data_IF_732622183809
#
_entry.id   IF_732622183809
#
_cell.length_a   1.000
_cell.length_b   1.000
_cell.length_c   1.000
_cell.angle_alpha   90.00
_cell.angle_beta   90.00
_cell.angle_gamma   90.00
#
_symmetry.space_group_name_H-M   'P 1'
#
loop_
_entity.id
_entity.type
_entity.pdbx_description
1 polymer ?
#
# COMPACT_ATOMS: atom_id res chain seq x y z
N UNK A 1 -11.15 -4.45 -16.75
CA UNK A 1 -12.01 -4.23 -18.08
C UNK A 1 -10.97 -4.51 -19.04
N UNK A 2 -10.43 -2.99 -19.16
CA UNK A 2 -8.97 -2.63 -20.13
C UNK A 2 -7.82 -3.91 -20.19
N UNK A 3 -7.64 -4.28 -19.14
CA UNK A 3 -6.57 -5.97 -19.45
C UNK A 3 -7.18 -6.60 -20.14
N UNK A 4 -8.23 -7.40 -19.89
CA UNK A 4 -9.00 -8.01 -20.40
C UNK A 4 -9.40 -7.91 -22.11
N UNK A 5 -9.57 -6.89 -22.50
CA UNK A 5 -9.63 -6.49 -23.80
C UNK A 5 -8.39 -6.24 -24.37
N UNK A 6 -7.34 -5.86 -23.86
CA UNK A 6 -5.44 -5.70 -24.59
C UNK A 6 -5.64 -7.36 -24.70
N UNK A 7 -5.91 -8.52 -23.74
CA UNK A 7 -5.63 -9.94 -23.77
C UNK A 7 -6.55 -10.40 -24.83
N UNK A 8 -7.81 -10.10 -24.84
CA UNK A 8 -8.66 -10.78 -25.69
C UNK A 8 -8.68 -10.26 -27.68
N UNK A 9 -7.66 -9.46 -27.76
CA UNK A 9 -7.65 -8.44 -29.03
C UNK A 9 -6.14 -8.40 -29.38
N UNK A 10 -5.14 -8.47 -28.63
CA UNK A 10 -3.77 -8.76 -28.60
C UNK A 10 -3.27 -7.11 -28.90
N UNK A 11 -3.94 -6.10 -28.25
CA UNK A 11 -3.45 -5.05 -28.46
C UNK A 11 -2.64 -4.60 -27.25
N UNK A 12 -1.42 -4.02 -27.33
CA UNK A 12 -1.32 -3.08 -26.32
C UNK A 12 -1.46 -2.00 -26.09
N UNK A 13 -1.93 -1.43 -26.59
CA UNK A 13 -2.56 0.04 -26.14
C UNK A 13 -4.12 0.30 -26.62
N UNK A 14 -4.67 1.10 -26.28
CA UNK A 14 -6.03 1.93 -26.83
C UNK A 14 -6.13 3.37 -26.24
N UNK A 15 -7.05 3.82 -27.21
CA UNK A 15 -7.25 5.50 -26.85
C UNK A 15 -8.40 5.09 -25.62
N UNK A 16 -8.62 6.36 -25.17
CA UNK A 16 -9.27 6.39 -24.42
C UNK A 16 -10.32 8.06 -24.27
N UNK A 17 -11.62 7.96 -24.91
CA UNK A 17 -12.47 9.01 -25.53
C UNK A 17 -13.42 9.28 -24.42
N UNK A 18 -13.93 10.72 -24.39
CA UNK A 18 -14.96 11.22 -23.81
C UNK A 18 -16.70 10.56 -24.57
N UNK A 19 -17.76 10.64 -24.24
CA UNK A 19 -18.67 10.55 -24.22
C UNK A 19 -19.42 11.02 -25.23
N UNK A 20 -19.04 12.37 -26.01
CA UNK A 20 -18.65 12.77 -27.13
C UNK A 20 -17.69 12.04 -28.47
N UNK A 21 -17.13 11.20 -27.87
CA UNK A 21 -15.85 10.53 -28.84
C UNK A 21 -14.50 11.68 -28.98
N UNK A 22 -14.57 12.44 -28.30
CA UNK A 22 -13.21 13.05 -28.53
C UNK A 22 -11.86 12.52 -27.62
N UNK A 23 -11.02 12.47 -28.41
CA UNK A 23 -9.85 11.61 -27.76
C UNK A 23 -8.83 12.54 -26.23
N UNK A 24 -9.14 11.95 -25.50
CA UNK A 24 -8.97 12.05 -24.09
C UNK A 24 -7.01 11.91 -23.51
N UNK A 25 -6.83 10.43 -24.23
CA UNK A 25 -5.50 9.94 -24.18
C UNK A 25 -5.45 8.83 -24.66
N UNK A 26 -4.13 7.43 -24.09
CA UNK A 26 -3.99 6.33 -24.65
C UNK A 26 -3.80 5.97 -23.27
N UNK A 27 -4.17 4.48 -23.30
CA UNK A 27 -3.87 3.28 -21.86
C UNK A 27 -3.17 2.27 -22.93
N UNK A 28 -2.16 1.93 -21.63
CA UNK A 28 -1.24 0.75 -22.42
C UNK A 28 -1.06 -0.42 -21.29
N UNK A 29 -0.38 -1.62 -22.08
CA UNK A 29 -0.31 -2.56 -20.77
C UNK A 29 0.54 -1.68 -20.14
N UNK A 30 1.53 -1.15 -20.16
CA UNK A 30 2.14 -1.18 -19.26
C UNK A 30 1.35 -0.13 -18.36
N UNK A 31 0.26 0.88 -18.07
CA UNK A 31 -0.48 1.55 -17.19
C UNK A 31 -1.09 0.55 -16.83
N UNK A 32 -1.93 -0.26 -17.08
CA UNK A 32 -2.17 -1.56 -16.81
C UNK A 32 -1.57 -2.10 -15.83
N UNK A 33 -0.52 -3.16 -15.91
CA UNK A 33 0.62 -3.85 -15.50
C UNK A 33 0.73 -2.51 -13.66
N UNK A 34 1.10 -1.10 -14.00
CA UNK A 34 1.78 -0.12 -14.03
C UNK A 34 0.79 -0.04 -12.38
N UNK A 35 -0.59 -0.11 -12.60
CA UNK A 35 -2.29 0.27 -11.88
C UNK A 35 -1.92 -1.19 -10.73
N UNK A 36 -1.57 -2.19 -11.00
CA UNK A 36 -1.31 -3.31 -10.67
C UNK A 36 0.12 -3.45 -9.40
N UNK A 37 1.07 -2.76 -9.29
CA UNK A 37 2.22 -2.70 -9.29
C UNK A 37 2.19 -1.10 -7.84
N UNK A 38 1.42 -0.51 -8.23
CA UNK A 38 2.16 0.71 -7.58
C UNK A 38 0.38 0.93 -6.41
N UNK A 39 0.71 0.92 -5.39
CA UNK A 39 1.43 0.76 -4.05
C UNK A 39 1.56 2.87 -3.83
N UNK A 40 1.35 2.93 -2.29
CA UNK A 40 0.84 4.27 -1.94
C UNK A 40 1.10 5.59 -2.71
N UNK A 41 0.37 5.55 -3.61
CA UNK A 41 -0.18 6.23 -5.12
C UNK A 41 -0.30 7.63 -4.49
N UNK A 42 0.24 9.11 -4.83
CA UNK A 42 -0.54 10.11 -4.66
C UNK A 42 -1.97 10.07 -4.63
N UNK A 43 -2.74 9.56 -4.99
CA UNK A 43 -4.19 9.02 -5.60
C UNK A 43 -4.78 8.31 -4.26
N UNK A 44 -4.07 7.47 -3.70
CA UNK A 44 -4.36 6.56 -2.24
C UNK A 44 -4.01 7.35 -1.28
N UNK A 45 -3.04 8.25 -1.30
CA UNK A 45 -2.99 9.45 0.05
C UNK A 45 -4.26 10.48 -0.34
N UNK A 46 -4.59 11.07 -1.81
CA UNK A 46 -5.58 11.65 -1.84
C UNK A 46 -7.01 11.45 -1.13
N UNK A 47 -7.50 10.07 -1.10
CA UNK A 47 -8.26 8.82 -1.52
C UNK A 47 -8.73 8.81 0.02
N UNK A 48 -7.80 8.48 1.08
CA UNK A 48 -7.63 8.58 2.48
C UNK A 48 -7.57 10.01 2.92
N UNK A 49 -6.57 11.00 2.64
CA UNK A 49 -7.15 12.74 3.37
C UNK A 49 -8.70 12.63 3.08
N UNK A 50 -9.33 12.70 1.99
CA UNK A 50 -10.62 13.13 1.54
C UNK A 50 -11.42 12.37 1.94
N UNK A 51 -11.48 11.09 2.47
CA UNK A 51 -12.15 10.32 3.75
C UNK A 51 -12.01 10.87 4.91
N UNK A 52 -10.93 10.95 5.48
CA UNK A 52 -11.26 11.86 7.00
C UNK A 52 -11.38 12.67 7.06
N UNK A 53 -11.48 13.89 5.73
CA UNK A 53 -12.01 15.45 6.16
C UNK A 53 -13.26 15.12 6.15
N UNK A 54 -14.00 14.44 4.92
CA UNK A 54 -15.22 14.11 4.89
C UNK A 54 -16.27 13.55 6.36
N UNK A 55 -15.50 12.50 6.60
CA UNK A 55 -16.20 11.97 8.16
C UNK A 55 -15.81 12.75 9.46
N UNK A 56 -14.97 13.30 9.39
CA UNK A 56 -14.60 14.21 10.36
C UNK A 56 -14.51 16.02 10.27
N UNK A 57 -15.15 16.12 9.37
CA UNK A 57 -15.17 17.72 9.22
C UNK A 57 -13.87 18.32 9.75
N UNK A 58 -12.94 17.67 9.22
CA UNK A 58 -11.89 18.41 9.74
C UNK A 58 -11.10 19.05 8.37
N UNK A 59 -10.20 19.90 8.33
CA UNK A 59 -8.67 19.61 7.56
C UNK A 59 -7.74 18.99 7.74
N UNK A 60 -7.12 18.28 6.56
CA UNK A 60 -6.29 17.30 6.68
C UNK A 60 -4.76 17.96 5.96
N UNK A 61 -3.88 17.97 6.50
CA UNK A 61 -2.68 18.63 5.80
C UNK A 61 -1.91 17.38 5.65
N UNK A 62 -1.05 17.24 4.07
CA UNK A 62 -0.52 16.48 3.44
C UNK A 62 1.07 16.66 4.07
N UNK A 63 2.04 16.13 4.72
CA UNK A 63 3.46 16.16 5.08
C UNK A 63 4.45 15.27 4.42
N UNK A 64 5.63 15.42 3.80
CA UNK A 64 6.16 14.04 3.19
C UNK A 64 7.61 14.22 4.26
N UNK A 65 7.89 13.27 5.05
CA UNK A 65 9.02 13.38 5.93
C UNK A 65 9.26 11.88 6.44
N UNK A 66 10.51 11.96 6.82
CA UNK A 66 11.03 10.33 7.73
C UNK A 66 10.47 10.29 9.22
N UNK A 67 9.48 8.81 9.06
CA UNK A 67 9.25 8.55 10.29
C UNK A 67 9.85 7.32 11.19
N UNK A 68 10.02 7.29 12.31
CA UNK A 68 10.70 6.48 13.43
C UNK A 68 10.01 5.04 12.92
N UNK A 69 10.50 4.13 12.68
CA UNK A 69 9.82 2.35 12.46
C UNK A 69 9.23 2.21 14.47
N UNK A 70 10.26 2.88 15.05
CA UNK A 70 9.50 2.43 16.71
C UNK A 70 8.04 3.07 17.20
N UNK A 71 7.83 4.37 16.49
CA UNK A 71 6.62 4.59 16.93
C UNK A 71 5.69 5.12 16.29
N UNK A 72 5.35 3.92 15.16
CA UNK A 72 4.29 3.72 14.20
C UNK A 72 3.32 2.42 15.20
N UNK A 73 2.56 3.09 15.16
CA UNK A 73 0.95 1.65 15.82
C UNK A 73 0.60 1.33 14.34
N UNK A 74 0.72 -0.04 14.07
CA UNK A 74 0.06 -0.85 13.22
C UNK A 74 -1.03 -0.73 13.53
N UNK A 75 -2.10 -0.45 12.01
CA UNK A 75 -3.04 -1.23 11.51
C UNK A 75 -3.66 -2.89 11.26
N UNK A 76 -2.48 -3.54 10.82
CA UNK A 76 -2.72 -4.93 10.04
C UNK A 76 -1.75 -5.40 11.32
N UNK A 77 -2.36 -6.77 12.07
CA UNK A 77 -2.35 -7.41 13.26
C UNK A 77 -1.19 -8.74 12.70
N UNK A 78 -1.66 -8.98 11.13
CA UNK A 78 -0.75 -10.33 10.53
C UNK A 78 0.06 -9.72 8.93
N UNK A 79 0.76 -10.34 9.29
CA UNK A 79 1.76 -10.16 7.98
C UNK A 79 2.48 -11.00 7.27
N UNK A 80 2.66 -11.56 6.07
CA UNK A 80 2.92 -12.88 5.39
C UNK A 80 4.68 -12.96 5.12
N UNK A 81 5.29 -13.80 5.12
CA UNK A 81 6.86 -14.38 4.99
C UNK A 81 7.16 -13.60 3.60
N UNK A 82 6.54 -14.19 2.45
CA UNK A 82 6.83 -13.91 1.29
C UNK A 82 6.53 -12.36 0.95
N UNK A 83 5.65 -11.66 1.33
CA UNK A 83 5.87 -10.18 0.74
C UNK A 83 6.55 -9.66 1.63
N UNK A 84 6.76 -9.84 3.06
CA UNK A 84 8.02 -9.46 3.40
C UNK A 84 9.48 -9.28 2.95
N UNK A 85 9.56 -10.35 2.76
CA UNK A 85 11.01 -11.12 1.89
C UNK A 85 11.01 -10.28 0.28
N UNK A 86 9.76 -10.02 -0.36
CA UNK A 86 9.58 -9.15 -1.10
C UNK A 86 10.43 -7.92 -1.01
N UNK A 87 9.60 -7.32 -0.29
CA UNK A 87 10.07 -5.71 0.79
C UNK A 87 11.40 -5.66 0.96
N UNK A 88 11.72 -6.77 1.57
CA UNK A 88 13.44 -6.75 1.66
C UNK A 88 14.48 -6.31 1.19
N UNK A 89 13.99 -7.42 -0.45
CA UNK A 89 14.83 -6.92 -1.28
C UNK A 89 14.57 -5.62 -2.17
N UNK A 90 13.70 -5.04 -2.19
CA UNK A 90 12.87 -3.30 -2.93
C UNK A 90 13.74 -2.97 -1.68
N UNK A 91 13.83 -2.95 -1.14
CA UNK A 91 14.31 -2.02 0.58
C UNK A 91 15.99 -1.79 0.16
N UNK A 92 16.40 -3.23 -0.22
CA UNK A 92 18.16 -3.02 -0.11
C UNK A 92 18.37 -2.38 -1.61
N UNK A 93 17.31 -2.50 -2.56
CA UNK A 93 17.81 -1.72 -3.76
C UNK A 93 17.19 -0.37 -3.54
N UNK A 94 17.04 0.84 -2.62
CA UNK A 94 15.93 1.96 -2.89
C UNK A 94 15.44 2.25 -3.32
N UNK A 95 14.55 0.58 -3.99
CA UNK A 95 12.99 1.18 -4.51
C UNK A 95 11.76 0.98 -3.52
N UNK A 96 11.88 1.15 -2.04
CA UNK A 96 11.02 1.30 -1.08
C UNK A 96 10.04 2.64 -1.51
N UNK A 97 9.10 2.32 -1.16
CA UNK A 97 8.29 4.16 -1.17
C UNK A 97 8.16 4.53 -0.02
N UNK A 98 7.49 5.40 0.01
CA UNK A 98 7.26 6.12 1.16
C UNK A 98 5.85 5.02 1.83
N UNK A 99 5.88 5.06 3.19
CA UNK A 99 5.06 4.94 4.61
C UNK A 99 3.44 5.72 3.76
N UNK A 100 2.29 5.47 4.53
CA UNK A 100 1.19 6.02 4.77
C UNK A 100 0.78 6.05 6.08
N UNK A 101 0.82 6.81 6.58
CA UNK A 101 0.76 7.59 8.52
C UNK A 101 -0.60 8.34 8.44
N UNK A 102 -1.09 8.50 9.28
CA UNK A 102 -1.77 9.46 10.18
C UNK A 102 -1.26 9.88 11.17
N UNK A 103 -1.00 11.09 11.72
CA UNK A 103 -0.47 11.82 12.86
C UNK A 103 -1.83 12.20 13.51
N UNK A 104 -2.07 11.72 14.60
CA UNK A 104 -3.21 12.02 14.78
C UNK A 104 -2.88 12.46 16.94
N UNK A 105 -3.05 13.41 16.63
CA UNK A 105 -1.80 14.38 17.62
C UNK A 105 -0.65 13.81 18.04
N UNK A 106 -0.10 13.16 19.21
CA UNK A 106 1.09 12.41 19.24
C UNK A 106 1.52 10.96 18.56
N UNK A 107 0.09 10.40 18.12
CA UNK A 107 0.50 9.02 17.62
C UNK A 107 0.32 8.93 16.55
N UNK A 108 1.37 8.14 15.70
CA UNK A 108 1.54 8.09 14.62
C UNK A 108 1.03 6.59 14.00
N UNK A 109 0.01 6.70 13.37
CA UNK A 109 -0.93 5.54 12.74
C UNK A 109 -0.26 5.31 11.53
N UNK A 110 -0.01 3.67 11.80
CA UNK A 110 0.66 3.15 9.93
C UNK A 110 -0.79 2.89 9.53
N UNK A 111 -1.16 3.18 7.84
CA UNK A 111 -2.18 3.49 7.73
C UNK A 111 -2.01 2.01 6.21
N UNK A 112 -0.77 2.59 5.65
CA UNK A 112 -0.33 1.71 4.94
C UNK A 112 1.21 1.31 4.84
N UNK A 113 1.63 -0.14 3.87
CA UNK A 113 2.97 -0.45 4.02
C UNK A 113 3.67 -1.29 5.41
N UNK A 114 2.38 -1.66 6.24
CA UNK A 114 2.87 -3.03 7.14
C UNK A 114 3.87 -4.02 7.03
N UNK A 115 4.25 -4.33 5.78
CA UNK A 115 5.40 -5.51 4.92
C UNK A 115 5.99 -4.47 5.03
N UNK A 116 6.05 -3.37 4.31
CA UNK A 116 7.62 -2.70 3.97
C UNK A 116 7.84 -2.13 5.74
N UNK A 117 7.53 -1.51 6.28
CA UNK A 117 7.84 -1.15 8.05
C UNK A 117 8.69 -2.26 8.55
N UNK A 118 7.72 -3.55 8.70
CA UNK A 118 8.49 -4.83 9.15
C UNK A 118 9.83 -5.19 8.57
N UNK A 119 10.16 -5.24 7.19
CA UNK A 119 11.02 -5.46 6.13
C UNK A 119 12.68 -4.79 6.46
N UNK A 120 11.64 -3.31 6.63
CA UNK A 120 13.37 -2.32 7.03
C UNK A 120 13.39 -2.33 8.30
N UNK A 121 13.04 -2.78 9.61
CA UNK A 121 13.26 -2.83 10.64
C UNK A 121 13.63 -4.53 11.25
N UNK A 122 13.35 -5.52 9.99
CA UNK A 122 14.62 -6.52 10.03
C UNK A 122 15.58 -5.94 9.66
N UNK A 123 15.87 -5.32 8.81
CA UNK A 123 16.63 -4.89 7.81
C UNK A 123 17.61 -3.81 8.37
N UNK A 124 17.30 -3.82 9.99
CA UNK A 124 17.77 -2.79 10.94
C UNK A 124 17.49 -1.21 10.60
N UNK A 125 16.90 -0.97 9.56
CA UNK A 125 16.46 0.62 9.15
C UNK A 125 15.97 1.16 10.55
N UNK A 126 16.05 2.36 11.09
CA UNK A 126 15.27 2.58 12.19
C UNK A 126 14.08 4.16 11.80
N UNK A 127 14.43 4.22 10.16
CA UNK A 127 13.71 5.42 9.68
C UNK A 127 13.53 4.92 8.70
N UNK A 128 12.03 5.75 7.89
CA UNK A 128 11.17 5.58 6.89
C UNK A 128 10.67 6.81 6.20
N UNK A 129 11.25 7.11 4.77
CA UNK A 129 10.05 7.88 4.19
C UNK A 129 8.40 7.83 4.41
N UNK A 130 7.75 9.29 4.72
CA UNK A 130 6.49 8.56 4.89
C UNK A 130 5.71 10.01 4.11
N UNK A 131 4.20 9.81 3.81
CA UNK A 131 3.60 10.27 3.69
C UNK A 131 2.60 10.67 4.90
N UNK A 132 2.58 11.92 5.06
CA UNK A 132 1.75 12.18 6.94
C UNK A 132 0.63 12.62 6.71
N UNK A 133 -0.37 11.63 6.82
CA UNK A 133 -1.66 12.75 6.93
C UNK A 133 -1.70 13.58 8.51
N UNK A 134 -2.14 15.22 8.85
CA UNK A 134 -1.94 15.52 9.53
C UNK A 134 -3.38 16.10 9.92
N UNK A 135 -4.61 15.84 10.66
CA UNK A 135 -5.68 16.34 10.83
C UNK A 135 -5.52 17.59 11.95
N UNK A 136 -5.92 18.80 11.50
CA UNK A 136 -6.40 20.19 12.05
C UNK A 136 -6.60 19.70 13.99
N UNK A 137 -7.22 18.68 14.11
CA UNK A 137 -7.74 18.59 15.36
C UNK A 137 -7.68 16.59 15.76
N UNK A 138 -7.43 16.55 17.07
CA UNK A 138 -7.41 14.98 16.99
C UNK A 138 -8.77 14.43 16.57
N UNK A 139 -9.13 13.41 15.66
CA UNK A 139 -9.95 12.70 15.45
C UNK A 139 -10.40 11.26 16.03
N UNK A 140 -11.56 10.30 16.15
CA UNK A 140 -11.38 9.45 16.67
C UNK A 140 -11.36 8.65 15.13
N UNK A 141 -10.39 7.53 15.06
CA UNK A 141 -10.13 6.54 13.96
C UNK A 141 -10.35 5.29 14.29
N UNK A 142 -11.18 4.72 13.08
CA UNK A 142 -11.68 3.71 13.69
C UNK A 142 -10.83 2.70 13.92
N UNK A 143 -9.75 2.85 12.69
CA UNK A 143 -8.57 1.64 12.49
C UNK A 143 -7.54 1.29 13.64
N UNK A 144 -7.77 3.09 14.85
CA UNK A 144 -6.84 3.04 15.93
C UNK A 144 -7.69 2.11 16.81
N UNK A 145 -9.04 2.25 16.92
CA UNK A 145 -9.82 1.54 18.03
C UNK A 145 -9.75 -0.32 17.90
N UNK A 146 -9.33 -0.38 16.24
CA UNK A 146 -8.87 -1.53 16.02
C UNK A 146 -7.36 -2.43 16.36
N UNK A 147 -6.74 -1.88 15.66
CA UNK A 147 -5.70 -1.93 16.16
C UNK A 147 -5.42 -2.00 17.97
N UNK A 148 -5.98 -1.13 19.04
CA UNK A 148 -5.86 -1.04 20.16
C UNK A 148 -6.80 -2.73 20.72
N UNK A 149 -7.84 -2.88 20.07
CA UNK A 149 -8.46 -4.24 20.61
C UNK A 149 -7.63 -5.45 20.20
N UNK A 150 -6.72 -4.79 19.08
CA UNK A 150 -6.02 -6.15 18.76
C UNK A 150 -4.94 -6.37 19.89
N UNK A 151 -4.64 -5.13 20.48
CA UNK A 151 -3.05 -5.18 21.47
C UNK A 151 -2.20 -4.47 20.17
N UNK A 152 -2.56 -4.24 19.29
CA UNK A 152 -1.37 -3.54 18.44
C UNK A 152 -0.55 -2.06 19.37
N UNK A 153 0.56 -1.81 19.31
CA UNK A 153 0.74 -0.94 19.86
C UNK A 153 1.97 -0.28 19.00
N UNK A 154 3.18 -1.42 18.80
CA UNK A 154 4.09 -0.99 17.62
C UNK A 154 4.53 -2.44 16.88
N UNK A 155 5.36 -2.11 15.65
CA UNK A 155 5.79 -3.27 15.00
C UNK A 155 6.16 -4.46 15.47
N UNK A 156 6.66 -4.45 16.72
CA UNK A 156 6.63 -5.68 17.51
C UNK A 156 5.24 -6.44 17.35
N UNK A 157 4.41 -6.13 17.54
CA UNK A 157 3.20 -6.31 18.06
C UNK A 157 2.62 -7.03 16.47
N UNK A 158 2.85 -7.16 15.42
CA UNK A 158 2.64 -7.76 14.45
C UNK A 158 3.00 -9.02 13.97
N UNK A 159 2.27 -9.91 13.67
CA UNK A 159 2.33 -11.71 13.84
C UNK A 159 2.66 -11.93 12.41
N UNK A 160 4.15 -12.41 12.00
CA UNK A 160 4.12 -12.96 10.96
C UNK A 160 4.26 -14.31 10.43
N UNK A 161 3.23 -14.65 9.48
CA UNK A 161 2.37 -16.02 9.17
C UNK A 161 3.34 -16.71 7.94
N UNK A 162 3.78 -17.75 7.88
CA UNK A 162 4.59 -18.86 6.88
C UNK A 162 3.80 -19.30 6.01
N UNK A 163 2.28 -19.04 6.25
CA UNK A 163 1.34 -19.40 5.16
C UNK A 163 1.66 -18.30 3.95
N UNK A 164 0.55 -18.84 3.03
CA UNK A 164 1.06 -18.21 1.49
C UNK A 164 0.22 -16.86 1.73
N UNK A 165 0.33 -15.84 1.36
CA UNK A 165 -0.42 -14.21 1.15
C UNK A 165 -1.86 -14.84 0.35
N UNK A 166 -2.80 -14.55 1.10
CA UNK A 166 -4.21 -14.55 0.61
C UNK A 166 -4.22 -14.21 -1.13
N UNK A 167 -2.99 -13.08 -1.47
CA UNK A 167 -3.21 -12.58 -2.84
C UNK A 167 -2.17 -13.45 -3.93
N UNK A 168 -1.28 -14.40 -3.00
CA UNK A 168 -0.46 -15.66 -3.64
C UNK A 168 -1.15 -16.36 -4.59
N UNK A 169 -0.95 -16.12 -5.73
CA UNK A 169 -1.27 -17.28 -6.50
C UNK A 169 -0.05 -18.20 -6.92
N UNK A 170 -0.29 -19.37 -5.92
CA UNK A 170 0.74 -20.31 -6.38
C UNK A 170 0.62 -21.10 -8.17
N UNK A 171 1.76 -20.65 -8.64
CA UNK A 171 2.00 -21.06 -10.13
C UNK A 171 2.36 -23.04 -9.79
N UNK A 172 1.68 -23.27 -11.02
CA UNK A 172 2.23 -24.65 -11.03
C UNK A 172 3.07 -25.01 -12.34
N UNK A 173 4.37 -25.47 -12.09
CA UNK A 173 5.00 -25.77 -13.03
C UNK A 173 4.84 -26.87 -13.38
N UNK A 174 4.95 -27.77 -14.65
CA UNK A 174 5.74 -28.76 -15.15
C UNK A 174 6.63 -28.39 -16.54
N UNK A 175 7.73 -28.90 -15.84
CA UNK A 175 8.81 -28.86 -17.09
C UNK A 175 9.15 -27.34 -17.49
N UNK A 176 9.33 -26.33 -16.20
CA UNK A 176 9.59 -25.00 -16.77
C UNK A 176 8.59 -24.20 -17.37
N UNK A 177 7.47 -24.74 -17.34
CA UNK A 177 6.19 -24.14 -18.44
C UNK A 177 5.06 -24.28 -17.21
N UNK A 178 4.32 -22.83 -17.45
CA UNK A 178 3.17 -22.46 -16.22
C UNK A 178 1.90 -23.72 -16.50
N UNK A 179 1.73 -24.69 -15.76
CA UNK A 179 0.74 -25.61 -16.25
C UNK A 179 -0.86 -25.01 -15.51
N UNK A 180 -0.77 -24.49 -14.48
CA UNK A 180 -2.06 -24.27 -13.94
C UNK A 180 -1.47 -22.63 -12.86
N UNK A 181 -2.25 -21.81 -12.62
CA UNK A 181 -2.60 -20.85 -11.46
C UNK A 181 -3.19 -21.62 -9.95
N UNK A 182 -2.96 -22.28 -9.22
CA UNK A 182 -3.84 -22.36 -8.20
C UNK A 182 -4.33 -20.80 -6.82
#
# INVERSE_FOLDING_TARGET
AVARLMFRTGHSKFPVVDDNGYLLGLITNTDVIRAHIERVTPVKVETIRNTLEELHKVRVQLVEEEVNLSDLIPTQAVIYVDEVQAREYEIKRGLAEPLLVVRNGNRLILVDGHHRAVAAKNAGITKMKAYILVPEREVELGMEKTAEKQGLHNLNDIKISDGLSPYALPIVLENGVVKRIV
#
